data_IF_816296393550
#
_entry.id   IF_816296393550
#
_cell.length_a   1.000
_cell.length_b   1.000
_cell.length_c   1.000
_cell.angle_alpha   90.00
_cell.angle_beta   90.00
_cell.angle_gamma   90.00
#
_symmetry.space_group_name_H-M   'P 1'
#
loop_
_entity.id
_entity.type
_entity.pdbx_description
1 polymer ?
#
# COMPACT_ATOMS: atom_id res chain seq x y z
N UNK A 1 -9.63 -14.56 -12.73
CA UNK A 1 -9.67 -13.75 -11.36
C UNK A 1 -9.11 -12.12 -11.10
N UNK A 2 -9.54 -11.19 -11.12
CA UNK A 2 -9.08 -9.82 -11.11
C UNK A 2 -8.97 -9.69 -9.83
N UNK A 3 -8.03 -8.40 -9.72
CA UNK A 3 -7.66 -7.81 -9.00
C UNK A 3 -7.42 -6.39 -8.91
N UNK A 4 -7.77 -5.86 -7.62
CA UNK A 4 -8.10 -4.21 -7.36
C UNK A 4 -6.62 -4.13 -6.59
N UNK A 5 -5.53 -3.31 -6.94
CA UNK A 5 -4.57 -2.49 -6.43
C UNK A 5 -4.67 -1.21 -6.49
N UNK A 6 -5.00 -0.97 -5.21
CA UNK A 6 -5.11 0.94 -4.42
C UNK A 6 -3.66 1.45 -4.29
N UNK A 7 -3.58 2.19 -5.17
CA UNK A 7 -2.29 3.45 -5.03
C UNK A 7 -1.49 2.54 -6.07
N UNK A 8 -1.71 1.86 -7.24
CA UNK A 8 -1.49 0.79 -8.16
C UNK A 8 -0.83 1.89 -9.06
N UNK A 9 -0.49 3.11 -9.35
CA UNK A 9 0.53 4.00 -10.20
C UNK A 9 1.43 4.64 -8.99
N UNK A 10 1.23 4.38 -8.02
CA UNK A 10 2.87 4.59 -6.83
C UNK A 10 3.88 3.76 -7.42
N UNK A 11 5.08 4.00 -6.24
CA UNK A 11 6.26 3.15 -6.71
C UNK A 11 6.23 2.14 -6.22
N UNK A 12 5.16 1.43 -5.39
CA UNK A 12 5.23 0.44 -5.09
C UNK A 12 3.91 -0.28 -5.83
N UNK A 13 2.93 0.35 -6.08
CA UNK A 13 1.95 -0.14 -6.76
C UNK A 13 1.98 -0.51 -8.49
N UNK A 14 2.79 0.30 -9.08
CA UNK A 14 3.27 0.09 -9.84
C UNK A 14 3.97 -1.40 -10.48
N UNK A 15 4.91 -1.77 -9.65
CA UNK A 15 5.84 -2.73 -9.79
C UNK A 15 5.10 -4.30 -9.64
N UNK A 16 3.52 -4.14 -8.67
CA UNK A 16 2.85 -4.79 -7.87
C UNK A 16 2.21 -5.52 -9.31
N UNK A 17 1.48 -4.03 -9.64
CA UNK A 17 0.33 -4.25 -11.22
C UNK A 17 1.32 -5.26 -12.39
N UNK A 18 2.68 -4.58 -12.74
CA UNK A 18 3.28 -5.22 -13.49
C UNK A 18 3.36 -6.79 -13.50
N UNK A 19 3.73 -7.22 -12.43
CA UNK A 19 3.86 -8.27 -11.62
C UNK A 19 2.31 -9.25 -12.01
N UNK A 20 1.32 -8.60 -11.39
CA UNK A 20 0.45 -9.50 -12.20
C UNK A 20 -0.12 -9.44 -13.30
N UNK A 21 0.48 -8.10 -14.09
CA UNK A 21 -0.02 -8.78 -15.69
C UNK A 21 1.08 -9.54 -16.41
N UNK A 22 1.92 -9.70 -15.78
CA UNK A 22 3.03 -11.03 -16.56
C UNK A 22 2.78 -12.07 -16.27
N UNK A 23 1.79 -12.36 -15.56
CA UNK A 23 1.36 -13.62 -14.64
C UNK A 23 -0.17 -13.84 -15.58
N UNK A 24 -0.78 -12.82 -16.27
CA UNK A 24 -1.96 -12.97 -17.25
C UNK A 24 -2.91 -12.64 -16.08
N UNK A 25 -2.61 -12.18 -15.22
CA UNK A 25 -3.97 -11.55 -14.17
C UNK A 25 -4.86 -10.44 -14.66
N UNK A 26 -6.04 -10.08 -14.56
CA UNK A 26 -6.67 -9.10 -14.64
C UNK A 26 -6.67 -8.33 -13.40
N UNK A 27 -6.37 -6.84 -13.70
CA UNK A 27 -6.00 -5.68 -12.61
C UNK A 27 -6.54 -4.77 -13.20
N UNK A 28 -7.44 -3.85 -11.89
CA UNK A 28 -7.70 -2.20 -11.55
C UNK A 28 -6.68 -2.10 -10.96
N UNK A 29 -6.32 -1.38 -11.29
CA UNK A 29 -5.43 0.19 -10.74
C UNK A 29 -5.80 0.97 -10.45
N UNK A 30 -5.76 1.69 -9.17
CA UNK A 30 -6.37 2.99 -9.17
C UNK A 30 -5.77 3.83 -8.07
N UNK A 31 -5.74 4.97 -8.29
CA UNK A 31 -4.97 6.01 -7.48
C UNK A 31 -6.65 7.52 -7.44
N UNK A 32 -5.83 8.35 -6.58
CA UNK A 32 -6.90 9.09 -6.15
C UNK A 32 -6.48 10.53 -7.77
N UNK A 33 -5.31 9.92 -8.36
CA UNK A 33 -5.34 11.09 -9.65
C UNK A 33 -4.35 10.42 -10.92
N UNK A 34 -4.92 9.54 -11.92
CA UNK A 34 -4.50 8.62 -12.40
C UNK A 34 -3.35 9.42 -13.73
N UNK A 35 -4.21 10.74 -13.84
CA UNK A 35 -4.10 11.62 -15.19
C UNK A 35 -2.42 12.09 -14.87
N UNK A 36 -2.47 12.10 -13.54
CA UNK A 36 -0.81 13.02 -13.28
C UNK A 36 0.21 11.77 -13.44
N UNK A 37 -0.11 10.77 -13.05
CA UNK A 37 0.93 9.57 -13.17
C UNK A 37 1.02 8.76 -14.10
N UNK A 38 0.07 8.88 -15.18
CA UNK A 38 -0.46 7.91 -16.11
C UNK A 38 0.96 7.77 -17.13
N UNK A 39 1.33 9.05 -17.64
CA UNK A 39 2.99 8.35 -18.41
C UNK A 39 4.16 7.83 -17.87
N UNK A 40 4.31 8.39 -16.25
CA UNK A 40 5.43 7.27 -15.82
C UNK A 40 4.31 6.05 -15.20
N UNK A 41 3.47 6.01 -15.23
CA UNK A 41 2.92 4.50 -15.14
C UNK A 41 3.21 3.71 -16.32
N UNK A 42 2.66 4.16 -17.86
CA UNK A 42 2.93 3.50 -19.05
C UNK A 42 4.41 3.13 -19.11
N UNK A 43 5.29 4.24 -19.26
CA UNK A 43 6.10 3.91 -19.44
C UNK A 43 6.98 3.37 -18.70
N UNK A 44 6.95 3.24 -17.00
CA UNK A 44 7.34 1.72 -16.22
C UNK A 44 6.83 0.35 -17.10
N UNK A 45 5.49 0.12 -17.39
CA UNK A 45 5.02 -1.14 -17.86
C UNK A 45 5.53 -1.18 -19.41
N UNK A 46 5.85 -0.53 -19.94
CA UNK A 46 6.50 -0.53 -21.63
C UNK A 46 8.33 -1.05 -20.97
N UNK A 47 8.79 -0.30 -20.44
CA UNK A 47 10.27 -0.64 -19.60
C UNK A 47 10.12 -2.04 -19.24
N UNK A 48 9.24 -2.72 -19.22
CA UNK A 48 8.98 -4.22 -18.49
C UNK A 48 8.70 -4.88 -19.30
N UNK A 49 8.52 -4.43 -20.54
CA UNK A 49 7.73 -5.39 -21.37
C UNK A 49 6.19 -5.99 -21.31
N UNK A 50 5.45 -5.45 -20.41
CA UNK A 50 4.23 -5.96 -20.15
C UNK A 50 2.81 -5.24 -20.83
N UNK A 51 2.38 -6.26 -21.02
CA UNK A 51 0.86 -6.31 -22.10
C UNK A 51 0.00 -5.33 -21.06
N UNK A 52 -0.72 -4.18 -21.33
CA UNK A 52 -1.67 -3.70 -20.89
C UNK A 52 -3.09 -4.51 -20.96
N UNK A 53 -3.14 -5.32 -21.82
CA UNK A 53 -4.56 -5.83 -22.60
C UNK A 53 -5.55 -6.32 -20.82
N UNK A 54 -4.90 -6.79 -19.96
CA UNK A 54 -5.94 -7.21 -19.00
C UNK A 54 -5.84 -5.89 -17.97
N UNK A 55 -5.64 -4.83 -18.13
CA UNK A 55 -5.43 -3.59 -17.56
C UNK A 55 -6.72 -2.47 -17.51
N UNK A 56 -7.39 -2.30 -16.65
CA UNK A 56 -7.73 -1.31 -16.35
C UNK A 56 -7.51 0.06 -15.30
N UNK A 57 -7.10 0.95 -15.83
CA UNK A 57 -6.82 2.08 -14.64
C UNK A 57 -7.69 2.96 -14.31
N UNK A 58 -8.02 3.40 -13.25
CA UNK A 58 -9.25 3.91 -13.07
C UNK A 58 -9.19 5.59 -11.45
N UNK A 59 -9.51 6.05 -11.58
CA UNK A 59 -9.60 7.56 -10.27
C UNK A 59 -10.34 6.49 -8.84
N UNK A 60 -10.12 6.41 -7.78
CA UNK A 60 -10.28 6.04 -6.52
C UNK A 60 -9.86 6.53 -5.51
N UNK A 61 -10.64 7.38 -4.80
CA UNK A 61 -9.95 7.85 -3.12
C UNK A 61 -11.25 6.55 -2.19
N UNK A 62 -10.06 5.82 -1.46
CA UNK A 62 -10.38 4.78 -0.67
C UNK A 62 -10.86 5.34 0.63
N UNK A 63 -11.02 6.53 0.86
CA UNK A 63 -11.74 7.08 1.70
C UNK A 63 -13.21 7.63 1.26
N UNK A 64 -13.74 7.28 0.32
CA UNK A 64 -14.79 7.77 -0.47
C UNK A 64 -15.40 6.21 -0.52
N UNK A 65 -16.67 6.51 0.96
CA UNK A 65 -17.35 4.88 0.24
C UNK A 65 -18.05 4.66 -0.56
N UNK A 66 -18.42 5.83 -1.61
CA UNK A 66 -19.14 5.60 -2.27
C UNK A 66 -18.75 5.53 -4.15
N UNK A 67 -17.21 5.90 -4.08
CA UNK A 67 -16.14 5.12 -5.11
C UNK A 67 -16.07 4.08 -4.39
N UNK A 68 -15.58 3.59 -3.44
CA UNK A 68 -15.45 2.05 -3.36
C UNK A 68 -16.60 1.17 -3.60
N UNK A 69 -18.22 1.54 -3.65
CA UNK A 69 -19.58 1.22 -3.68
C UNK A 69 -19.44 1.12 -5.47
N UNK A 70 -19.21 2.12 -6.21
CA UNK A 70 -18.94 2.21 -7.45
C UNK A 70 -17.83 0.96 -7.95
N UNK A 71 -16.74 0.87 -7.79
CA UNK A 71 -16.08 -0.19 -8.05
C UNK A 71 -16.64 -1.50 -7.88
N UNK A 72 -17.09 -2.05 -6.95
CA UNK A 72 -17.78 -3.34 -6.12
C UNK A 72 -18.87 -3.44 -7.45
N UNK A 73 -19.74 -2.85 -7.44
CA UNK A 73 -21.01 -2.76 -8.56
C UNK A 73 -20.71 -3.04 -9.45
N UNK A 74 -19.52 -2.48 -10.45
CA UNK A 74 -19.41 -3.03 -11.79
C UNK A 74 -18.22 -3.92 -11.91
N UNK A 75 -17.88 -4.11 -10.90
CA UNK A 75 -16.44 -5.06 -11.18
C UNK A 75 -16.55 -6.32 -10.07
N UNK A 76 -16.45 -7.26 -10.58
CA UNK A 76 -16.53 -8.28 -9.60
C UNK A 76 -14.80 -9.00 -9.41
N UNK A 77 -14.17 -8.32 -8.57
CA UNK A 77 -13.10 -7.97 -7.64
C UNK A 77 -12.88 -9.59 -7.03
N UNK A 78 -11.72 -10.21 -7.25
CA UNK A 78 -11.72 -11.56 -6.14
C UNK A 78 -10.42 -10.99 -5.09
N UNK A 79 -9.68 -10.25 -5.43
CA UNK A 79 -8.13 -10.02 -4.28
C UNK A 79 -8.39 -8.33 -4.35
N UNK A 80 -7.68 -8.07 -3.47
CA UNK A 80 -6.74 -6.47 -2.81
C UNK A 80 -5.51 -6.50 -2.35
N UNK A 81 -5.03 -5.60 -3.22
CA UNK A 81 -3.51 -4.92 -2.86
C UNK A 81 -3.64 -3.56 -2.30
N UNK A 82 -3.65 -3.34 -1.08
CA UNK A 82 -3.61 -2.10 -1.34
C UNK A 82 -2.39 -1.16 -0.70
N UNK A 83 -1.89 -0.82 -1.64
CA UNK A 83 -0.70 0.24 -1.59
C UNK A 83 -0.81 1.37 -1.56
N UNK A 84 -2.47 2.06 -1.84
CA UNK A 84 -2.73 4.01 -1.35
C UNK A 84 -2.68 3.87 -0.15
N UNK A 85 -1.73 4.60 0.40
CA UNK A 85 -1.29 5.36 1.66
C UNK A 85 -0.41 6.52 1.84
N UNK A 86 -0.93 7.80 2.62
CA UNK A 86 -0.18 8.58 2.91
C UNK A 86 1.15 8.50 3.59
N UNK A 87 1.97 9.11 3.09
CA UNK A 87 3.44 9.08 3.77
C UNK A 87 3.59 10.38 5.08
N UNK A 88 4.53 9.66 5.58
CA UNK A 88 4.60 10.40 7.35
C UNK A 88 4.62 12.35 6.79
N UNK A 89 5.34 12.73 5.85
CA UNK A 89 5.85 14.39 5.32
C UNK A 89 4.06 14.77 4.95
N UNK A 90 3.30 13.86 4.73
CA UNK A 90 1.96 14.12 3.74
C UNK A 90 0.77 14.40 5.37
N UNK A 91 1.87 13.17 6.33
CA UNK A 91 0.38 13.14 7.52
C UNK A 91 0.74 14.46 8.31
N UNK A 92 1.96 14.74 8.17
CA UNK A 92 2.45 15.57 9.00
C UNK A 92 2.15 17.23 8.98
N UNK A 93 1.87 17.40 7.96
CA UNK A 93 1.49 18.78 6.81
C UNK A 93 0.15 18.51 7.13
N UNK A 94 -0.65 17.38 6.34
CA UNK A 94 -2.02 17.83 6.66
C UNK A 94 -3.29 16.30 7.99
N UNK A 95 -3.09 16.39 9.20
CA UNK A 95 -2.57 15.16 9.99
C UNK A 95 -4.91 14.53 9.68
N UNK A 96 -5.35 15.64 9.17
CA UNK A 96 -6.74 15.20 9.06
C UNK A 96 -7.18 14.59 7.77
N UNK A 97 -6.57 14.92 6.61
CA UNK A 97 -6.53 14.05 5.48
C UNK A 97 -5.50 12.65 5.35
N UNK A 98 -4.56 12.77 6.51
CA UNK A 98 -4.03 11.82 6.58
C UNK A 98 -4.82 10.69 7.67
N UNK A 99 -5.04 11.39 8.39
CA UNK A 99 -6.39 9.96 8.88
C UNK A 99 -7.74 9.67 8.10
N UNK A 100 -8.24 10.27 7.25
CA UNK A 100 -8.73 10.00 6.49
C UNK A 100 -8.82 9.12 5.34
N UNK A 101 -7.42 9.12 4.58
CA UNK A 101 -7.01 8.09 3.98
C UNK A 101 -6.15 6.87 4.60
N UNK A 102 -5.56 7.44 5.46
CA UNK A 102 -4.57 5.89 6.10
C UNK A 102 -5.37 5.20 7.19
N UNK A 103 -6.75 5.41 7.29
CA UNK A 103 -7.71 5.03 8.83
C UNK A 103 -8.87 4.86 8.14
N UNK A 104 -9.65 5.89 7.91
CA UNK A 104 -10.90 5.99 7.55
C UNK A 104 -10.67 5.17 6.03
N UNK A 105 -9.84 5.10 5.14
CA UNK A 105 -9.67 4.56 3.51
C UNK A 105 -9.36 2.96 3.83
N UNK A 106 -8.76 2.33 4.78
CA UNK A 106 -7.79 1.19 5.30
C UNK A 106 -8.96 0.54 5.75
N UNK A 107 -10.19 1.47 6.90
CA UNK A 107 -11.25 0.23 7.27
C UNK A 107 -12.39 0.23 6.43
N UNK A 108 -12.40 0.77 5.39
CA UNK A 108 -13.48 0.97 4.09
C UNK A 108 -12.86 -0.09 3.25
N UNK A 109 -11.54 -0.22 3.16
CA UNK A 109 -10.98 -1.82 2.27
C UNK A 109 -11.37 -3.36 3.31
N UNK A 110 -11.28 -3.45 4.60
CA UNK A 110 -11.80 -3.75 5.10
C UNK A 110 -12.85 -4.33 5.06
N UNK A 111 -13.90 -3.18 5.42
CA UNK A 111 -14.97 -3.43 5.03
C UNK A 111 -15.52 -4.09 4.01
N UNK A 112 -14.96 -3.33 3.06
CA UNK A 112 -15.36 -4.02 1.88
C UNK A 112 -14.71 -5.49 1.45
N UNK A 113 -14.02 -5.65 1.87
CA UNK A 113 -13.53 -7.47 2.20
C UNK A 113 -13.96 -8.51 2.36
N UNK A 114 -14.79 -7.78 3.84
CA UNK A 114 -16.78 -8.55 4.36
C UNK A 114 -17.25 -8.43 3.27
N UNK A 115 -18.11 -7.06 2.87
CA UNK A 115 -18.96 -7.34 2.20
C UNK A 115 -19.07 -7.81 0.63
N UNK A 116 -18.23 -8.07 0.23
CA UNK A 116 -18.10 -8.38 -0.90
C UNK A 116 -17.42 -9.57 -1.21
N UNK A 117 -17.22 -10.33 -0.11
CA UNK A 117 -16.73 -12.10 0.03
C UNK A 117 -15.12 -12.05 -1.03
N UNK A 118 -14.30 -11.16 -0.60
CA UNK A 118 -13.26 -10.67 -1.16
C UNK A 118 -12.23 -12.09 -0.95
N UNK A 119 -11.48 -12.69 -1.37
CA UNK A 119 -10.89 -13.69 -1.19
C UNK A 119 -9.80 -13.64 -0.34
N UNK A 120 -8.88 -12.16 -0.50
CA UNK A 120 -7.71 -12.05 0.22
C UNK A 120 -7.62 -10.54 -0.40
N UNK A 121 -7.31 -10.22 1.20
CA UNK A 121 -6.64 -8.69 1.17
C UNK A 121 -5.26 -8.49 1.71
N UNK A 122 -4.29 -7.86 1.08
CA UNK A 122 -2.62 -7.90 1.26
C UNK A 122 -2.30 -6.16 1.73
N UNK A 123 -2.10 -5.99 2.44
CA UNK A 123 -1.39 -4.56 2.51
C UNK A 123 -0.01 -4.40 3.06
N UNK A 124 0.93 -3.32 2.62
CA UNK A 124 2.10 -3.11 3.06
C UNK A 124 1.63 -2.06 4.37
N UNK A 125 2.25 -2.88 5.70
CA UNK A 125 2.43 -2.38 6.70
C UNK A 125 3.86 -1.39 6.97
N UNK A 126 4.78 -1.65 7.76
CA UNK A 126 6.12 -1.27 8.03
C UNK A 126 7.10 -1.82 8.97
N UNK A 127 8.06 -2.08 8.53
CA UNK A 127 9.42 -2.23 10.05
C UNK A 127 9.23 -0.81 10.81
N UNK A 128 8.43 0.33 10.59
CA UNK A 128 8.52 1.27 11.67
C UNK A 128 7.61 0.96 12.94
N UNK A 129 6.50 -0.12 12.87
CA UNK A 129 6.20 -0.21 13.90
C UNK A 129 6.65 -0.79 15.07
N UNK A 130 7.46 -1.38 14.68
CA UNK A 130 8.54 -1.61 16.14
C UNK A 130 8.95 -0.79 16.85
N UNK A 131 8.83 0.46 16.65
CA UNK A 131 9.42 1.69 16.96
C UNK A 131 11.20 2.04 16.92
N UNK A 132 11.91 2.72 18.16
CA UNK A 132 12.94 2.98 18.48
C UNK A 132 13.65 1.52 19.04
N UNK A 133 14.51 0.44 17.76
CA UNK A 133 14.63 -0.80 18.21
C UNK A 133 15.79 -1.34 19.08
N UNK A 134 16.40 -0.54 18.94
CA UNK A 134 18.09 -0.46 19.81
C UNK A 134 17.76 -0.35 21.20
N UNK A 135 16.94 0.32 21.66
CA UNK A 135 16.61 0.60 23.07
C UNK A 135 15.71 -0.24 23.78
N UNK A 136 14.82 -1.07 22.53
CA UNK A 136 14.09 -2.31 23.26
C UNK A 136 14.52 -3.96 22.68
N UNK A 137 14.99 -3.48 22.07
CA UNK A 137 15.72 -4.93 21.17
C UNK A 137 16.91 -5.41 21.05
N UNK A 138 18.08 -4.10 21.46
CA UNK A 138 19.39 -4.76 21.60
C UNK A 138 19.69 -5.02 20.71
N UNK A 139 20.66 -6.07 20.18
CA UNK A 139 21.30 -6.58 18.94
C UNK A 139 21.10 -7.68 18.57
N UNK A 140 19.83 -8.07 18.63
CA UNK A 140 19.06 -9.23 18.16
C UNK A 140 17.92 -9.22 16.94
N UNK A 141 18.11 -9.81 16.54
CA UNK A 141 16.85 -9.92 15.38
C UNK A 141 15.46 -9.63 15.92
N UNK A 142 14.62 -8.69 15.38
CA UNK A 142 13.24 -8.78 15.71
C UNK A 142 12.40 -9.42 14.54
N UNK A 143 11.60 -10.20 15.61
CA UNK A 143 10.81 -11.31 14.51
C UNK A 143 9.30 -10.46 14.80
N UNK A 144 8.47 -10.96 13.56
CA UNK A 144 6.92 -10.38 13.78
C UNK A 144 6.11 -10.44 14.90
N UNK A 145 6.53 -11.38 15.72
CA UNK A 145 5.66 -11.15 16.95
C UNK A 145 6.29 -11.00 18.32
N UNK A 146 7.36 -9.70 18.10
CA UNK A 146 7.93 -8.99 18.96
C UNK A 146 6.81 -7.69 19.15
N UNK A 147 6.79 -7.06 20.69
CA UNK A 147 6.13 -6.35 20.82
C UNK A 147 6.26 -4.93 20.30
N UNK A 148 5.11 -4.58 20.03
CA UNK A 148 5.20 -3.15 18.99
C UNK A 148 4.66 -2.02 19.83
N UNK A 149 5.17 -1.53 20.90
CA UNK A 149 4.45 -0.38 22.14
C UNK A 149 4.14 1.55 21.79
N UNK A 150 3.03 1.51 21.56
CA UNK A 150 2.72 3.03 21.27
C UNK A 150 3.47 3.62 21.65
N UNK A 151 4.20 3.72 22.90
CA UNK A 151 5.25 4.73 23.91
C UNK A 151 6.89 4.64 23.23
N UNK A 152 6.75 3.55 22.28
CA UNK A 152 8.09 3.59 21.49
C UNK A 152 8.14 4.36 19.99
N UNK A 153 6.83 4.37 19.57
CA UNK A 153 6.79 5.36 18.34
C UNK A 153 7.37 6.70 18.08
N UNK A 154 8.17 6.62 17.23
CA UNK A 154 8.38 8.03 16.44
C UNK A 154 7.52 8.70 15.60
N UNK A 155 6.19 8.14 14.97
CA UNK A 155 6.26 8.82 14.15
C UNK A 155 4.54 8.69 13.88
N UNK A 156 3.55 8.94 13.46
CA UNK A 156 2.55 9.23 13.43
C UNK A 156 1.65 8.02 12.30
N UNK A 157 2.83 8.21 11.26
CA UNK A 157 2.66 6.96 9.93
C UNK A 157 2.81 5.76 10.84
N UNK A 158 3.54 5.20 11.84
CA UNK A 158 4.14 4.10 12.36
C UNK A 158 2.61 3.54 13.43
N UNK A 159 2.36 4.62 14.54
CA UNK A 159 1.21 4.51 14.96
C UNK A 159 -0.13 4.17 13.83
N UNK A 160 0.01 4.58 12.99
CA UNK A 160 -1.19 4.50 11.71
C UNK A 160 -1.16 2.99 11.28
N UNK A 161 0.00 2.98 10.94
CA UNK A 161 -0.02 1.12 10.21
C UNK A 161 -0.08 -0.04 11.33
N UNK A 162 0.73 0.51 12.98
CA UNK A 162 -0.06 -0.53 13.67
C UNK A 162 -1.28 -0.52 14.06
N UNK A 163 -2.03 0.36 13.90
CA UNK A 163 -3.77 0.58 14.27
C UNK A 163 -4.02 -0.36 12.76
N UNK A 164 -3.99 0.01 11.66
CA UNK A 164 -4.44 -0.81 10.60
C UNK A 164 -4.26 -2.54 10.96
N UNK A 165 -3.13 -2.88 11.59
CA UNK A 165 -2.86 -4.63 11.86
C UNK A 165 -3.61 -4.98 12.36
N UNK A 166 -3.71 -3.99 13.57
CA UNK A 166 -4.53 -4.36 14.67
C UNK A 166 -6.23 -4.52 14.24
N UNK A 167 -6.65 -3.63 13.72
CA UNK A 167 -8.23 -3.46 12.65
C UNK A 167 -8.16 -5.11 11.95
N UNK A 168 -7.40 -4.94 11.06
CA UNK A 168 -6.92 -6.25 10.19
C UNK A 168 -7.41 -7.56 11.12
N UNK A 169 -6.43 -7.53 12.10
CA UNK A 169 -6.60 -8.98 12.89
C UNK A 169 -8.44 -9.01 13.23
N UNK A 170 -9.04 -7.96 14.20
CA UNK A 170 -9.74 -7.99 14.15
C UNK A 170 -11.24 -8.36 13.22
N UNK A 171 -11.16 -7.87 11.98
CA UNK A 171 -11.57 -8.50 11.04
C UNK A 171 -11.44 -10.07 10.97
N UNK A 172 -10.11 -10.50 10.70
CA UNK A 172 -10.33 -12.12 10.71
C UNK A 172 -10.65 -12.67 11.37
N UNK A 173 -10.37 -12.24 13.27
CA UNK A 173 -10.75 -12.68 14.40
C UNK A 173 -12.34 -13.16 14.44
N UNK A 174 -13.02 -11.75 13.73
CA UNK A 174 -14.72 -11.67 13.78
C UNK A 174 -15.11 -12.17 12.72
N UNK A 175 -15.02 -11.93 11.42
CA UNK A 175 -15.13 -11.96 9.80
C UNK A 175 -15.44 -13.32 9.56
N UNK A 176 -13.77 -13.94 10.41
CA UNK A 176 -13.45 -15.01 9.21
C UNK A 176 -13.34 -14.22 7.75
N UNK A 177 -12.43 -13.38 7.19
CA UNK A 177 -12.20 -12.72 6.60
C UNK A 177 -10.65 -13.29 6.16
N UNK A 178 -9.97 -13.02 4.80
CA UNK A 178 -8.48 -13.04 4.64
C UNK A 178 -7.40 -11.82 4.72
N UNK A 179 -7.33 -11.58 5.56
CA UNK A 179 -6.62 -10.29 5.24
C UNK A 179 -4.96 -10.21 5.71
N UNK A 180 -3.77 -10.24 4.80
CA UNK A 180 -2.39 -10.46 5.59
C UNK A 180 -1.82 -8.88 5.41
N UNK A 181 -0.90 -8.70 6.08
CA UNK A 181 0.12 -7.84 5.75
C UNK A 181 1.63 -7.94 5.91
N UNK A 182 2.49 -7.42 5.02
CA UNK A 182 3.98 -7.23 5.10
C UNK A 182 4.63 -6.40 6.05
N UNK A 183 5.42 -6.24 6.92
CA UNK A 183 6.08 -5.02 7.28
C UNK A 183 7.77 -4.75 6.59
N UNK A 184 7.25 -4.50 5.51
CA UNK A 184 8.39 -4.23 4.74
C UNK A 184 10.16 -2.97 5.56
N UNK A 185 10.79 -3.35 5.41
CA UNK A 185 11.74 -2.14 5.57
C UNK A 185 11.85 -1.39 4.78
N UNK A 186 13.06 -0.53 3.92
CA UNK A 186 13.46 0.60 3.18
C UNK A 186 13.17 -0.13 1.95
N UNK A 187 12.34 0.33 1.54
CA UNK A 187 11.89 0.37 -0.31
C UNK A 187 12.71 1.01 -0.88
N UNK A 188 13.48 0.85 -1.93
CA UNK A 188 14.33 1.55 -2.50
C UNK A 188 14.74 1.33 -4.25
N UNK A 189 14.86 2.26 -4.90
CA UNK A 189 15.23 2.05 -6.39
C UNK A 189 14.82 3.10 -7.55
N UNK A 190 15.04 2.79 -8.07
CA UNK A 190 14.67 3.27 -9.51
C UNK A 190 13.33 4.23 -9.58
N UNK A 191 13.50 5.26 -10.13
CA UNK A 191 11.95 5.89 -10.39
C UNK A 191 11.02 6.57 -9.08
N UNK A 192 11.64 6.50 -7.19
CA UNK A 192 10.90 6.50 -6.39
C UNK A 192 11.12 8.18 -5.95
N UNK A 193 10.35 8.39 -6.37
CA UNK A 193 10.11 10.24 -6.79
C UNK A 193 9.41 11.02 -5.50
N UNK A 194 9.32 10.17 -4.09
CA UNK A 194 8.52 10.62 -3.01
C UNK A 194 8.84 9.99 -1.89
N UNK A 195 9.76 10.64 -0.89
CA UNK A 195 10.11 9.90 0.12
C UNK A 195 11.04 10.45 1.42
N UNK A 196 11.21 10.33 2.52
CA UNK A 196 12.55 11.01 3.32
C UNK A 196 13.69 9.73 2.98
N UNK A 197 13.28 8.70 2.15
CA UNK A 197 14.71 7.78 2.08
C UNK A 197 15.04 8.51 0.31
N UNK A 198 14.59 9.48 0.05
CA UNK A 198 15.33 9.90 -1.43
C UNK A 198 17.11 9.81 -1.38
N UNK A 199 17.89 9.91 -0.12
CA UNK A 199 19.34 9.71 -0.11
C UNK A 199 19.36 8.17 -1.34
N UNK A 200 18.49 7.31 -0.32
CA UNK A 200 19.10 5.99 -0.48
C UNK A 200 19.06 5.30 -2.65
N UNK A 201 17.89 6.01 -3.12
CA UNK A 201 17.75 6.24 -4.64
C UNK A 201 19.22 7.18 -5.22
N UNK A 202 19.84 7.85 -4.26
CA UNK A 202 21.07 8.72 -4.85
C UNK A 202 21.77 7.75 -4.75
N UNK A 203 22.24 7.35 -3.73
CA UNK A 203 23.16 6.79 -3.74
C UNK A 203 23.32 5.47 -4.36
N UNK A 204 22.69 5.05 -4.69
CA UNK A 204 22.77 3.91 -5.71
C UNK A 204 22.83 4.00 -7.46
N UNK A 205 21.76 5.43 -7.34
CA UNK A 205 21.53 5.89 -9.37
C UNK A 205 22.86 6.73 -9.55
N UNK A 206 23.46 7.72 -8.69
CA UNK A 206 24.41 8.55 -8.70
C UNK A 206 25.94 7.75 -9.24
N UNK A 207 26.39 7.11 -8.43
CA UNK A 207 27.40 6.10 -8.54
C UNK A 207 27.25 5.42 -10.16
N UNK A 208 26.16 4.99 -10.93
CA UNK A 208 26.12 4.00 -11.88
C UNK A 208 25.80 5.24 -13.11
N UNK A 209 25.39 6.77 -12.71
CA UNK A 209 25.12 7.67 -14.16
C UNK A 209 26.57 8.38 -13.88
N UNK A 210 28.10 8.20 -13.46
CA UNK A 210 29.01 8.97 -13.28
C UNK A 210 29.03 10.15 -12.32
#
# INVERSE_FOLDING_TARGET
MKFLVTGGTGFIGKRVVAQLLQRNIDVIATDINTDKEKNDFEDYLSTKNVSSKNLELLELDISSKDDLKKIFRNYTITNIIACGYQMSNLIDSNPIKGAEVNIVGMTNLFQAVMDNKIHRMVFPSSQSVYGTTSEIFGNKPIHEDDYCGLQHQLFTYAVMKLLNEFMAQKYVSMHNVSIACTRPSVVFGYGRKRSSLMWAEEFATNPALG
#
